data_IF_724331084911
#
_entry.id   IF_724331084911
#
_cell.length_a   1.000
_cell.length_b   1.000
_cell.length_c   1.000
_cell.angle_alpha   90.00
_cell.angle_beta   90.00
_cell.angle_gamma   90.00
#
_symmetry.space_group_name_H-M   'P 1'
#
loop_
_entity.id
_entity.type
_entity.pdbx_description
1 polymer ?
#
# COMPACT_ATOMS: atom_id res chain seq x y z
N UNK A 1 -21.67 -4.13 -5.20
CA UNK A 1 -20.10 -3.59 -6.08
C UNK A 1 -18.87 -4.04 -5.88
N UNK A 2 -18.46 -5.26 -6.65
CA UNK A 2 -17.61 -6.34 -5.81
C UNK A 2 -16.30 -5.33 -6.50
N UNK A 3 -15.50 -5.91 -7.55
CA UNK A 3 -14.22 -5.45 -8.39
C UNK A 3 -14.53 -4.37 -9.07
N UNK A 4 -13.63 -2.77 -7.83
CA UNK A 4 -13.73 -1.85 -8.04
C UNK A 4 -12.66 -0.86 -7.80
N UNK A 5 -12.65 -0.08 -7.34
CA UNK A 5 -11.64 1.29 -7.51
C UNK A 5 -10.63 1.42 -8.16
N UNK A 6 -10.99 1.50 -9.09
CA UNK A 6 -10.34 1.71 -10.49
C UNK A 6 -10.23 2.94 -10.43
N UNK A 7 -9.06 3.82 -11.32
CA UNK A 7 -8.84 5.16 -11.22
C UNK A 7 -8.51 5.91 -10.24
N UNK A 8 -8.03 5.08 -9.01
CA UNK A 8 -7.97 5.69 -7.39
C UNK A 8 -6.72 6.70 -7.59
N UNK A 9 -5.80 5.85 -8.43
CA UNK A 9 -4.13 7.04 -8.36
C UNK A 9 -4.42 8.09 -9.06
N UNK A 10 -5.16 7.91 -10.22
CA UNK A 10 -5.62 9.57 -10.97
C UNK A 10 -6.44 10.37 -9.91
N UNK A 11 -7.32 10.15 -9.48
CA UNK A 11 -7.31 10.84 -7.90
C UNK A 11 -6.64 11.64 -7.07
N UNK A 12 -5.61 10.78 -6.64
CA UNK A 12 -4.50 11.05 -6.12
C UNK A 12 -3.39 11.74 -6.79
N UNK A 13 -3.25 11.58 -8.18
CA UNK A 13 -2.35 12.25 -8.34
C UNK A 13 -3.00 13.60 -8.79
N UNK A 14 -4.14 14.58 -8.80
CA UNK A 14 -5.12 15.57 -8.82
C UNK A 14 -4.46 15.76 -7.42
N UNK A 15 -4.74 15.13 -6.25
CA UNK A 15 -4.84 15.67 -4.77
C UNK A 15 -3.05 15.90 -4.65
N UNK A 16 -2.55 15.27 -4.82
CA UNK A 16 -1.16 16.05 -4.76
C UNK A 16 -0.75 17.37 -5.36
N UNK A 17 -1.50 17.40 -6.57
CA UNK A 17 -0.99 18.35 -7.69
C UNK A 17 -1.23 19.45 -7.22
N UNK A 18 -2.52 19.68 -6.64
CA UNK A 18 -3.46 20.88 -6.27
C UNK A 18 -3.88 21.28 -4.89
N UNK A 19 -3.35 22.37 -4.51
CA UNK A 19 -3.24 22.52 -2.96
C UNK A 19 -4.79 22.68 -2.43
N UNK A 20 -6.14 22.78 -3.66
CA UNK A 20 -7.21 22.85 -3.43
C UNK A 20 -8.23 21.25 -2.72
N UNK A 21 -7.28 21.06 -3.57
CA UNK A 21 -7.69 19.54 -3.49
C UNK A 21 -7.16 18.66 -1.85
N UNK A 22 -8.20 18.17 -0.80
CA UNK A 22 -7.76 17.44 0.55
C UNK A 22 -7.77 16.58 0.69
N UNK A 23 -8.04 15.55 -0.38
CA UNK A 23 -8.63 14.19 -0.58
C UNK A 23 -10.36 13.94 -0.40
N UNK A 24 -10.72 12.86 -0.22
CA UNK A 24 -12.18 12.34 0.11
C UNK A 24 -12.27 11.36 0.66
N UNK A 25 -13.55 10.79 0.87
CA UNK A 25 -14.23 9.60 1.41
C UNK A 25 -14.66 8.53 0.76
N UNK A 26 -13.86 7.15 1.18
CA UNK A 26 -14.44 6.42 -0.05
C UNK A 26 -15.83 5.60 0.57
N UNK A 27 -16.69 5.45 0.01
CA UNK A 27 -18.01 4.53 -0.19
C UNK A 27 -17.91 3.08 -1.01
N UNK A 28 -17.89 2.12 0.35
CA UNK A 28 -18.21 2.36 1.86
C UNK A 28 -16.67 1.50 2.18
N UNK A 29 -17.05 1.47 3.96
CA UNK A 29 -16.05 1.03 4.51
C UNK A 29 -16.38 -0.79 4.74
N UNK A 30 -17.44 -1.49 4.31
CA UNK A 30 -17.76 -2.16 5.15
C UNK A 30 -18.97 -2.84 4.55
N UNK A 31 -19.03 -3.91 3.28
CA UNK A 31 -20.34 -4.31 3.10
C UNK A 31 -21.34 -4.70 3.65
N UNK A 32 -22.81 -4.94 3.34
CA UNK A 32 -23.71 -4.50 4.70
C UNK A 32 -24.71 -5.86 4.61
N UNK A 33 -24.10 -7.00 3.83
CA UNK A 33 -24.29 -8.24 3.87
C UNK A 33 -25.14 -8.91 4.99
N UNK A 34 -25.45 -9.76 5.38
CA UNK A 34 -25.87 -10.67 6.64
C UNK A 34 -25.93 -11.74 6.43
N UNK A 35 -25.23 -12.65 7.40
CA UNK A 35 -24.91 -14.36 7.02
C UNK A 35 -26.47 -14.87 7.24
N UNK A 36 -26.60 -15.46 6.36
CA UNK A 36 -27.96 -16.31 5.74
C UNK A 36 -27.36 -17.93 5.73
N UNK A 37 -27.92 -18.93 6.52
CA UNK A 37 -28.14 -19.87 6.61
C UNK A 37 -28.83 -20.40 5.23
N UNK A 38 -28.59 -21.64 4.55
CA UNK A 38 -29.12 -22.39 3.82
C UNK A 38 -29.33 -23.68 3.81
N UNK A 39 -30.10 -24.51 2.88
CA UNK A 39 -29.85 -25.78 2.72
C UNK A 39 -28.69 -26.65 3.56
N UNK A 40 -28.74 -27.65 4.34
CA UNK A 40 -27.66 -28.49 4.38
C UNK A 40 -26.26 -27.39 5.50
N UNK A 41 -27.00 -26.33 6.04
CA UNK A 41 -25.87 -25.38 6.81
C UNK A 41 -24.40 -24.87 6.05
N UNK A 42 -25.08 -24.32 4.67
CA UNK A 42 -23.89 -23.74 4.03
C UNK A 42 -24.96 -22.26 4.08
N UNK A 43 -23.90 -21.24 4.59
CA UNK A 43 -23.82 -19.89 4.84
C UNK A 43 -23.56 -19.26 3.43
N UNK A 44 -24.27 -17.98 3.35
CA UNK A 44 -23.99 -17.13 2.76
C UNK A 44 -24.05 -15.96 3.05
N UNK A 45 -23.46 -14.97 2.48
CA UNK A 45 -23.85 -13.50 2.86
C UNK A 45 -24.82 -12.97 2.04
N UNK A 46 -25.87 -12.94 2.27
CA UNK A 46 -27.38 -12.53 1.87
C UNK A 46 -27.58 -11.03 1.20
N UNK A 47 -27.76 -10.39 0.64
CA UNK A 47 -28.26 -8.89 0.40
C UNK A 47 -29.88 -8.82 0.24
N UNK A 48 -30.45 -7.65 -0.75
CA UNK A 48 -31.48 -7.56 -1.36
C UNK A 48 -31.85 -8.51 -2.18
N UNK A 49 -32.95 -9.10 -1.88
CA UNK A 49 -33.67 -10.10 -3.13
C UNK A 49 -33.21 -11.61 -2.24
N UNK A 50 -32.14 -11.74 -1.68
CA UNK A 50 -32.12 -13.15 -1.03
C UNK A 50 -33.05 -13.67 0.25
N UNK A 51 -33.80 -12.74 0.50
CA UNK A 51 -34.52 -13.06 1.89
C UNK A 51 -36.41 -13.27 1.41
N UNK A 52 -36.70 -13.32 0.44
CA UNK A 52 -38.00 -13.28 -0.70
C UNK A 52 -38.19 -13.01 -1.49
N UNK A 53 -39.02 -13.27 -2.75
CA UNK A 53 -39.62 -12.98 -4.05
C UNK A 53 -40.44 -11.61 -4.12
N UNK A 54 -40.77 -11.10 -3.13
CA UNK A 54 -42.01 -10.31 -3.74
C UNK A 54 -41.70 -8.61 -3.15
N UNK A 55 -40.72 -8.64 -2.08
CA UNK A 55 -40.50 -7.29 -1.74
C UNK A 55 -39.41 -6.51 -2.40
N UNK A 56 -39.66 -5.27 -2.85
CA UNK A 56 -38.91 -3.76 -3.59
C UNK A 56 -37.58 -4.40 -3.14
N UNK A 57 -36.34 -4.61 -4.02
CA UNK A 57 -35.36 -4.62 -3.66
C UNK A 57 -33.80 -3.84 -4.48
N UNK A 58 -33.28 -3.13 -4.28
CA UNK A 58 -31.86 -2.97 -5.07
C UNK A 58 -30.90 -3.77 -5.22
N UNK A 59 -30.89 -4.95 -4.67
CA UNK A 59 -30.23 -6.38 -5.18
C UNK A 59 -28.57 -6.32 -4.15
N UNK A 60 -27.34 -6.32 -4.66
CA UNK A 60 -26.14 -6.36 -3.82
C UNK A 60 -25.61 -5.11 -3.66
N UNK A 61 -26.29 -3.63 -4.01
CA UNK A 61 -25.99 -2.52 -3.91
C UNK A 61 -25.51 -2.16 -2.62
N UNK A 62 -25.79 -2.98 -1.53
CA UNK A 62 -25.49 -2.76 -0.36
C UNK A 62 -23.98 -3.39 0.27
N UNK A 63 -23.64 -4.16 -0.80
CA UNK A 63 -22.43 -4.86 -0.63
C UNK A 63 -21.42 -4.04 -1.76
N UNK A 64 -20.50 -2.97 -1.24
CA UNK A 64 -19.89 -1.80 -1.84
C UNK A 64 -18.45 -1.62 -0.84
N UNK A 65 -18.51 -2.19 0.03
CA UNK A 65 -17.71 -1.86 0.86
C UNK A 65 -15.89 -2.11 0.61
N UNK A 66 -14.94 -1.72 0.55
CA UNK A 66 -13.55 -2.08 1.11
C UNK A 66 -12.92 -3.43 1.88
N UNK A 67 -14.21 -3.72 2.80
CA UNK A 67 -13.99 -5.01 3.66
C UNK A 67 -15.49 -5.66 3.40
N UNK A 68 -15.20 -7.35 3.62
CA UNK A 68 -16.31 -7.89 3.71
C UNK A 68 -17.18 -7.81 5.00
N UNK A 69 -18.10 -8.73 5.05
CA UNK A 69 -19.12 -7.97 6.59
C UNK A 69 -18.47 -8.62 7.43
N UNK A 70 -17.34 -9.99 7.39
CA UNK A 70 -16.10 -9.97 8.52
C UNK A 70 -15.38 -9.49 8.83
N UNK A 71 -15.08 -8.51 8.25
CA UNK A 71 -13.69 -7.35 8.00
C UNK A 71 -12.64 -7.87 7.26
N UNK A 72 -12.92 -8.80 6.52
CA UNK A 72 -12.11 -9.06 5.79
C UNK A 72 -11.57 -8.25 4.81
N UNK A 73 -10.19 -8.21 4.43
CA UNK A 73 -9.86 -7.13 3.38
C UNK A 73 -10.53 -7.52 1.75
N UNK A 74 -10.96 -6.38 1.02
CA UNK A 74 -11.24 -6.96 -0.66
C UNK A 74 -10.26 -6.72 -0.76
N UNK A 75 -9.86 -7.17 -2.08
CA UNK A 75 -8.28 -6.50 -2.98
C UNK A 75 -8.21 -5.76 -2.86
N UNK A 76 -9.18 -4.72 -3.47
CA UNK A 76 -8.82 -3.21 -3.59
C UNK A 76 -8.59 -2.34 -2.41
N UNK A 77 -8.70 -2.99 -1.25
CA UNK A 77 -8.32 -2.38 0.03
C UNK A 77 -6.97 -2.02 0.54
N UNK A 78 -6.00 -2.96 -0.30
CA UNK A 78 -4.43 -3.03 -0.63
C UNK A 78 -4.19 -2.04 -1.56
N UNK A 79 -4.88 -1.87 -2.30
CA UNK A 79 -4.74 -0.53 -3.41
C UNK A 79 -5.26 0.75 -2.98
N UNK A 80 -5.74 0.84 -1.90
CA UNK A 80 -6.01 1.92 -1.23
C UNK A 80 -4.94 2.37 -0.27
N UNK A 81 -4.57 1.32 0.84
CA UNK A 81 -3.81 1.35 1.41
C UNK A 81 -2.49 1.50 0.95
N UNK A 82 -2.29 1.29 -0.29
CA UNK A 82 -0.79 1.85 -0.97
C UNK A 82 -0.94 3.02 -1.33
N UNK A 83 -2.28 3.47 -2.01
CA UNK A 83 -1.95 5.35 -2.40
C UNK A 83 -2.13 6.34 -1.35
N UNK A 84 -2.96 5.56 -0.11
CA UNK A 84 -2.86 6.58 1.60
C UNK A 84 -1.88 6.14 1.86
N UNK A 85 -0.36 5.04 2.02
CA UNK A 85 1.07 5.64 2.29
C UNK A 85 1.88 6.57 2.45
N UNK A 86 1.88 7.44 3.68
CA UNK A 86 2.41 8.62 3.99
C UNK A 86 4.21 8.71 3.62
N UNK A 87 4.45 7.67 2.91
CA UNK A 87 6.35 7.25 3.30
C UNK A 87 6.01 6.67 1.47
N UNK A 88 7.18 7.49 0.75
CA UNK A 88 7.21 7.52 -1.11
C UNK A 88 8.78 6.70 -1.06
N UNK A 89 9.25 5.76 -1.65
CA UNK A 89 10.59 5.99 -2.24
C UNK A 89 10.57 6.24 -3.67
N UNK A 90 11.34 7.10 -3.76
CA UNK A 90 11.52 7.87 -5.18
C UNK A 90 12.69 7.07 -5.71
N UNK A 91 13.08 6.96 -7.20
CA UNK A 91 14.39 6.62 -7.75
C UNK A 91 14.99 8.46 -7.79
N UNK A 92 16.32 8.64 -7.48
CA UNK A 92 17.26 9.79 -7.45
C UNK A 92 18.63 9.48 -8.41
N UNK A 93 19.23 8.03 -7.82
CA UNK A 93 19.60 7.37 -8.50
C UNK A 93 20.43 5.95 -8.18
N UNK A 94 19.33 5.41 -7.95
CA UNK A 94 19.01 3.92 -7.31
C UNK A 94 20.20 2.80 -8.14
N UNK A 95 20.49 2.53 -8.97
CA UNK A 95 22.00 2.32 -10.24
C UNK A 95 22.68 2.52 -9.23
N UNK A 96 23.06 3.35 -8.37
CA UNK A 96 24.59 4.10 -7.58
C UNK A 96 23.95 3.61 -5.99
N UNK A 97 22.48 3.00 -5.57
CA UNK A 97 22.09 3.00 -4.47
C UNK A 97 21.50 4.15 -3.39
N UNK A 98 21.32 5.40 -4.45
CA UNK A 98 20.76 6.50 -4.02
C UNK A 98 19.09 6.05 -4.19
N UNK A 99 18.72 6.34 -3.04
CA UNK A 99 17.21 7.13 -3.12
C UNK A 99 16.27 8.24 -2.25
N UNK A 100 15.47 8.87 -2.85
CA UNK A 100 14.51 9.83 -2.27
C UNK A 100 13.59 8.90 -1.57
N UNK A 101 13.51 9.74 0.15
CA UNK A 101 12.47 9.26 0.71
C UNK A 101 11.87 10.61 0.86
N UNK A 102 10.53 10.47 0.62
CA UNK A 102 9.56 11.53 0.96
C UNK A 102 8.65 11.07 1.73
N UNK A 103 7.96 12.06 2.94
CA UNK A 103 7.45 12.02 3.89
C UNK A 103 6.16 13.59 3.90
N UNK A 104 5.11 12.48 3.35
CA UNK A 104 3.55 12.97 3.52
C UNK A 104 2.88 13.21 4.21
N UNK A 105 3.30 12.74 5.57
CA UNK A 105 2.85 13.46 6.78
C UNK A 105 3.16 14.48 7.36
N UNK A 106 1.87 15.24 7.92
CA UNK A 106 1.92 16.63 7.70
C UNK A 106 2.37 17.28 8.71
N UNK A 107 2.36 16.38 10.15
CA UNK A 107 3.11 16.98 11.26
C UNK A 107 4.60 16.19 12.61
N UNK A 108 4.29 14.90 11.48
CA UNK A 108 5.41 13.89 12.18
C UNK A 108 6.71 13.85 10.79
N UNK A 109 8.19 13.20 11.86
CA UNK A 109 8.92 13.09 11.22
C UNK A 109 8.99 11.66 10.48
N UNK A 110 9.94 10.96 10.14
CA UNK A 110 10.08 9.74 10.07
C UNK A 110 10.78 8.51 11.07
N UNK A 111 10.96 9.06 12.15
CA UNK A 111 11.89 8.59 13.04
C UNK A 111 11.13 7.43 14.01
N UNK A 112 10.06 7.33 14.21
CA UNK A 112 9.00 6.28 14.60
C UNK A 112 9.30 5.25 13.49
N UNK A 113 9.68 5.17 12.16
CA UNK A 113 9.97 4.13 11.13
C UNK A 113 10.69 3.25 11.11
N UNK A 114 11.36 2.15 10.31
CA UNK A 114 12.48 1.78 10.30
C UNK A 114 12.42 1.41 8.71
N UNK A 115 13.23 1.01 7.64
CA UNK A 115 13.13 1.02 6.48
C UNK A 115 14.00 -0.49 6.75
N UNK A 116 13.51 -1.54 5.65
CA UNK A 116 14.49 -3.01 5.38
C UNK A 116 13.92 -2.07 3.65
N UNK A 117 15.55 -3.01 3.59
CA UNK A 117 15.55 -2.94 1.61
C UNK A 117 16.14 -4.09 1.20
N UNK A 118 15.68 -4.51 0.21
CA UNK A 118 16.49 -5.72 -0.68
C UNK A 118 16.40 -5.60 -2.31
N UNK A 119 17.62 -5.45 -2.64
CA UNK A 119 17.81 -5.80 -4.17
C UNK A 119 17.87 -7.38 -4.66
N UNK A 120 16.42 -7.33 -5.24
CA UNK A 120 16.17 -8.65 -6.38
C UNK A 120 17.61 -8.91 -8.01
N UNK A 121 17.69 -9.99 -8.24
CA UNK A 121 17.87 -10.37 -9.50
C UNK A 121 17.00 -11.82 -10.18
N UNK A 122 16.18 -11.13 -10.94
CA UNK A 122 15.04 -11.60 -11.51
C UNK A 122 14.43 -12.53 -10.30
N UNK A 123 14.06 -11.57 -9.30
CA UNK A 123 13.26 -11.96 -8.30
C UNK A 123 14.08 -12.85 -7.10
N UNK A 124 15.31 -12.97 -7.21
CA UNK A 124 16.26 -13.89 -5.94
C UNK A 124 16.73 -12.44 -5.55
N UNK A 125 16.91 -12.52 -3.99
CA UNK A 125 17.38 -11.20 -3.07
C UNK A 125 18.80 -11.57 -3.30
N UNK A 126 20.10 -10.46 -3.64
CA UNK A 126 21.01 -10.69 -3.75
C UNK A 126 21.85 -9.40 -2.74
N UNK A 127 20.85 -8.69 -2.54
CA UNK A 127 21.92 -7.82 -1.45
C UNK A 127 20.34 -7.29 -0.32
N UNK A 128 20.80 -6.84 0.61
CA UNK A 128 19.69 -6.46 1.83
C UNK A 128 20.18 -5.23 2.42
N UNK A 129 19.36 -4.05 3.31
CA UNK A 129 20.01 -3.41 4.29
C UNK A 129 18.92 -3.23 5.10
N UNK A 130 19.13 -2.19 6.25
CA UNK A 130 18.30 -2.02 7.29
C UNK A 130 18.73 -0.61 7.66
N UNK A 131 17.92 0.04 7.96
CA UNK A 131 18.33 1.47 8.62
C UNK A 131 17.00 2.12 9.17
N UNK A 132 17.28 2.49 10.64
CA UNK A 132 16.84 3.16 11.71
C UNK A 132 16.52 4.70 12.33
N UNK A 133 17.86 5.36 11.27
CA UNK A 133 17.77 6.53 11.25
C UNK A 133 17.10 7.46 10.16
N UNK A 134 15.47 7.09 10.23
CA UNK A 134 15.27 8.33 9.57
C UNK A 134 14.49 9.20 9.86
N UNK A 135 15.07 10.88 9.53
CA UNK A 135 14.89 11.98 9.95
C UNK A 135 14.59 12.70 9.26
N UNK A 136 13.38 12.28 7.83
CA UNK A 136 12.31 13.37 6.82
C UNK A 136 11.91 14.15 7.82
N UNK A 137 12.19 15.33 7.86
CA UNK A 137 10.62 16.02 8.23
C UNK A 137 9.24 15.88 7.53
N UNK A 138 8.54 16.47 8.37
CA UNK A 138 7.01 16.25 7.37
C UNK A 138 7.02 17.60 6.25
N UNK A 139 6.38 16.98 5.45
CA UNK A 139 6.52 17.67 3.54
C UNK A 139 7.63 17.56 2.78
N UNK A 140 9.04 17.30 3.65
CA UNK A 140 10.28 16.95 2.87
C UNK A 140 10.58 15.61 2.13
N UNK A 141 11.67 15.31 1.34
CA UNK A 141 12.04 14.52 0.98
C UNK A 141 13.73 14.67 1.31
N UNK A 142 14.57 13.22 1.78
CA UNK A 142 15.93 12.85 2.01
C UNK A 142 16.27 11.67 1.22
N UNK A 143 17.35 12.18 0.83
CA UNK A 143 18.23 11.10 0.14
C UNK A 143 18.90 10.46 1.10
N UNK A 144 18.67 8.75 0.46
CA UNK A 144 19.17 7.67 1.80
C UNK A 144 20.13 7.36 0.59
N UNK A 145 21.01 7.13 1.06
CA UNK A 145 22.63 5.81 0.40
C UNK A 145 22.54 4.61 1.28
N UNK A 146 22.27 3.30 0.09
CA UNK A 146 21.58 2.43 0.46
C UNK A 146 23.66 1.42 0.86
N UNK A 147 24.98 1.71 0.27
CA UNK A 147 25.88 1.31 0.46
C UNK A 147 26.03 0.38 -0.61
N UNK A 148 25.71 0.45 -1.85
CA UNK A 148 25.85 0.05 -3.04
C UNK A 148 25.83 0.91 -4.68
N UNK A 149 27.02 0.51 -5.30
CA UNK A 149 27.17 1.35 -6.63
C UNK A 149 26.65 0.63 -7.73
N UNK A 150 27.13 1.09 -9.32
CA UNK A 150 26.94 0.20 -10.33
C UNK A 150 27.69 -0.70 -10.61
N UNK A 151 28.88 -0.48 -9.89
CA UNK A 151 30.27 -1.62 -10.21
C UNK A 151 29.77 -2.81 -9.40
N UNK A 152 28.78 -2.93 -8.28
CA UNK A 152 28.68 -3.87 -7.45
C UNK A 152 27.71 -4.65 -8.60
N UNK A 153 27.07 -4.39 -9.54
CA UNK A 153 25.57 -4.26 -10.36
C UNK A 153 26.30 -5.04 -11.24
N UNK A 154 27.34 -5.19 -11.93
CA UNK A 154 28.40 -6.07 -12.74
C UNK A 154 28.07 -7.44 -13.25
N UNK A 155 28.05 -8.08 -11.93
CA UNK A 155 27.47 -9.50 -11.51
C UNK A 155 26.28 -10.23 -12.51
N UNK A 156 25.19 -9.18 -12.13
CA UNK A 156 23.75 -9.28 -12.63
C UNK A 156 23.37 -8.40 -13.89
N UNK A 157 24.27 -7.75 -14.92
CA UNK A 157 23.95 -7.04 -15.86
C UNK A 157 22.88 -7.57 -16.82
N UNK A 158 22.63 -9.10 -17.13
CA UNK A 158 22.31 -9.89 -18.08
C UNK A 158 20.32 -10.20 -17.06
N UNK A 159 20.68 -9.79 -16.04
CA UNK A 159 19.15 -9.82 -15.07
C UNK A 159 18.65 -8.66 -15.05
N UNK A 160 16.97 -8.81 -14.65
CA UNK A 160 16.24 -7.80 -13.87
C UNK A 160 16.72 -7.66 -12.84
N UNK A 161 17.17 -5.89 -12.59
CA UNK A 161 17.37 -5.57 -11.12
C UNK A 161 16.08 -4.73 -10.62
N UNK A 162 15.73 -5.43 -9.39
CA UNK A 162 14.22 -4.05 -8.55
C UNK A 162 14.67 -4.08 -7.18
N UNK A 163 14.62 -3.57 -6.83
CA UNK A 163 14.83 -2.66 -4.73
C UNK A 163 13.58 -2.62 -4.55
N UNK A 164 13.18 -3.69 -3.59
CA UNK A 164 12.19 -3.28 -3.15
C UNK A 164 12.88 -2.69 -1.57
N UNK A 165 11.38 -1.75 -0.87
CA UNK A 165 11.66 -0.90 0.16
C UNK A 165 10.77 -1.00 0.88
N UNK A 166 10.49 -0.87 2.09
CA UNK A 166 9.37 -1.45 3.44
C UNK A 166 9.94 -0.48 4.62
N UNK A 167 8.83 0.34 4.87
CA UNK A 167 8.69 1.42 6.14
C UNK A 167 8.15 0.42 6.92
N UNK A 168 8.75 0.31 8.46
CA UNK A 168 7.61 -0.32 9.31
C UNK A 168 7.83 0.43 10.73
N UNK A 169 6.73 -0.17 11.56
CA UNK A 169 6.66 0.91 13.06
C UNK A 169 8.00 0.24 13.80
N UNK A 170 8.66 0.91 14.27
CA UNK A 170 9.58 0.59 15.13
C UNK A 170 8.94 -0.07 16.21
N UNK A 171 8.00 0.72 17.20
CA UNK A 171 7.01 0.20 18.07
C UNK A 171 5.64 0.40 17.89
N UNK A 172 5.43 -0.17 19.11
CA UNK A 172 3.79 -0.08 18.75
C UNK A 172 2.94 1.13 18.86
N UNK A 173 1.85 1.85 18.15
CA UNK A 173 1.55 3.02 18.48
C UNK A 173 -0.32 2.69 18.47
N UNK A 174 -1.02 3.40 19.53
CA UNK A 174 -2.13 2.84 19.72
C UNK A 174 -2.76 1.47 18.79
N UNK A 175 -3.19 1.52 17.90
CA UNK A 175 -3.60 0.35 17.65
C UNK A 175 -3.45 -0.93 16.34
N UNK A 176 -1.86 -0.11 16.39
CA UNK A 176 -0.63 -0.81 15.08
C UNK A 176 0.34 -1.18 16.20
N UNK A 177 0.34 -2.33 16.13
CA UNK A 177 1.99 -3.24 16.55
C UNK A 177 3.33 -2.63 16.33
N UNK A 178 4.00 -3.05 16.47
CA UNK A 178 5.48 -3.03 16.34
C UNK A 178 6.04 -3.75 14.79
N UNK A 179 6.41 -3.37 14.25
CA UNK A 179 7.13 -4.11 12.74
C UNK A 179 5.67 -4.12 11.80
N UNK A 180 4.88 -3.20 11.87
CA UNK A 180 3.54 -3.18 10.64
C UNK A 180 4.25 -2.42 9.71
N UNK A 181 4.10 -2.96 8.51
CA UNK A 181 4.86 -2.24 7.04
C UNK A 181 3.69 -1.17 6.67
N UNK A 182 3.60 -0.30 7.15
CA UNK A 182 2.51 0.99 6.65
C UNK A 182 3.56 1.56 5.21
N UNK A 183 4.18 1.41 4.67
CA UNK A 183 4.46 1.98 3.21
C UNK A 183 5.64 1.20 2.46
N UNK A 184 5.45 0.60 1.58
CA UNK A 184 6.19 -0.08 0.43
C UNK A 184 6.74 0.44 -0.96
N UNK A 185 7.43 0.22 -1.26
CA UNK A 185 7.96 0.47 -3.40
C UNK A 185 8.41 -0.39 -3.72
N UNK A 186 8.38 -0.69 -4.92
CA UNK A 186 9.78 -1.64 -5.74
C UNK A 186 9.98 -0.03 -7.10
N UNK A 187 11.61 -0.63 -7.16
CA UNK A 187 11.73 0.72 -8.24
C UNK A 187 12.89 -0.09 -8.72
N UNK A 188 12.69 -0.21 -10.45
CA UNK A 188 13.45 -0.75 -10.82
C UNK A 188 14.62 -0.54 -11.46
N UNK A 189 15.51 -1.21 -11.21
CA UNK A 189 17.33 -0.53 -10.91
C UNK A 189 17.77 -0.70 -12.43
N UNK A 190 17.47 -1.93 -13.26
CA UNK A 190 17.84 -2.18 -14.09
C UNK A 190 17.22 -3.30 -15.05
N UNK A 191 16.61 -3.00 -15.83
CA UNK A 191 15.90 -4.05 -16.68
C UNK A 191 17.02 -4.06 -18.45
N UNK A 192 17.18 -5.58 -18.69
CA UNK A 192 18.35 -5.98 -19.92
C UNK A 192 17.55 -5.31 -21.38
#
# INVERSE_FOLDING_TARGET
MGNSMGGFDDYWQIIRQYPQYQGGFIWDFVDQALFLERKEGHFVYAYGGDYNPYDASDQNFNNNGLFSPSRDANPHAYDVAYHYQNVWAQDVDVSNGKIGVRNEYFFRDLSHLSMEWELLANGIPVRKGHTDNLKTPPGKTSVLELGYSQSDLVLYRDKELFLNVYFSTRKAEALIPAGVVLARAQLPVHTP
#
